data_IF_416289244854
#
_entry.id   IF_416289244854
#
_cell.length_a   1.000
_cell.length_b   1.000
_cell.length_c   1.000
_cell.angle_alpha   90.00
_cell.angle_beta   90.00
_cell.angle_gamma   90.00
#
_symmetry.space_group_name_H-M   'P 1'
#
loop_
_entity.id
_entity.type
_entity.pdbx_description
1 polymer ?
#
# COMPACT_ATOMS: atom_id res chain seq x y z
N UNK A 1 -40.13 26.09 -53.40
CA UNK A 1 -38.46 26.39 -52.83
C UNK A 1 -38.81 27.12 -51.57
N UNK A 2 -37.63 26.91 -50.88
CA UNK A 2 -37.79 27.12 -49.50
C UNK A 2 -38.57 26.74 -48.52
N UNK A 3 -38.08 25.58 -47.93
CA UNK A 3 -38.95 25.06 -46.76
C UNK A 3 -37.99 26.01 -45.57
N UNK A 4 -38.80 26.54 -44.26
CA UNK A 4 -37.81 27.58 -43.31
C UNK A 4 -37.72 26.52 -42.69
N UNK A 5 -36.35 26.59 -42.42
CA UNK A 5 -35.69 25.57 -41.81
C UNK A 5 -35.61 26.74 -40.16
N UNK A 6 -36.66 26.06 -38.98
CA UNK A 6 -36.71 26.80 -37.41
C UNK A 6 -35.60 25.87 -36.30
N UNK A 7 -34.56 25.37 -37.42
CA UNK A 7 -33.36 24.53 -36.05
C UNK A 7 -31.58 25.48 -35.99
N UNK A 8 -32.35 26.61 -35.36
CA UNK A 8 -31.24 27.35 -34.60
C UNK A 8 -32.06 27.48 -33.10
N UNK A 9 -31.81 27.29 -32.21
CA UNK A 9 -31.76 27.44 -31.30
C UNK A 9 -31.18 26.06 -30.07
N UNK A 10 -30.41 26.10 -29.21
CA UNK A 10 -29.82 24.96 -28.40
C UNK A 10 -28.82 24.08 -28.84
N UNK A 11 -27.40 25.25 -28.04
CA UNK A 11 -26.36 24.11 -27.94
C UNK A 11 -26.78 23.48 -26.21
N UNK A 12 -26.76 22.00 -27.20
CA UNK A 12 -26.42 21.32 -26.06
C UNK A 12 -25.19 20.44 -26.24
N UNK A 13 -23.90 20.55 -25.83
CA UNK A 13 -23.18 19.59 -25.35
C UNK A 13 -23.01 18.42 -24.73
N UNK A 14 -23.81 16.89 -25.65
CA UNK A 14 -24.13 15.40 -24.70
C UNK A 14 -22.82 15.30 -25.06
N UNK A 15 -22.18 15.40 -23.49
CA UNK A 15 -21.16 14.56 -23.18
C UNK A 15 -21.55 13.96 -22.72
N UNK A 16 -21.23 12.73 -23.72
CA UNK A 16 -21.59 11.33 -23.63
C UNK A 16 -20.25 10.60 -22.24
N UNK A 17 -20.91 10.16 -21.22
CA UNK A 17 -19.84 9.53 -20.01
C UNK A 17 -19.20 8.21 -21.06
N UNK A 18 -18.06 7.92 -21.69
CA UNK A 18 -17.61 7.25 -22.70
C UNK A 18 -17.61 5.84 -21.63
N UNK A 19 -18.84 4.72 -22.04
CA UNK A 19 -18.95 3.76 -21.18
C UNK A 19 -17.70 3.34 -20.33
N UNK A 20 -17.42 3.47 -19.33
CA UNK A 20 -16.54 2.58 -18.26
C UNK A 20 -16.66 0.90 -18.50
N UNK A 21 -15.75 0.26 -19.37
CA UNK A 21 -16.15 -0.55 -19.59
C UNK A 21 -16.39 -1.34 -18.43
N UNK A 22 -17.58 -2.21 -17.70
CA UNK A 22 -17.53 -3.09 -16.19
C UNK A 22 -16.16 -4.02 -16.44
N UNK A 23 -15.21 -4.18 -17.57
CA UNK A 23 -14.40 -4.81 -17.22
C UNK A 23 -12.80 -4.51 -16.55
N UNK A 24 -13.02 -3.09 -16.90
CA UNK A 24 -12.31 -2.03 -16.31
C UNK A 24 -12.33 -1.83 -15.16
N UNK A 25 -13.48 -1.78 -14.73
CA UNK A 25 -13.92 -1.83 -13.06
C UNK A 25 -13.77 -2.62 -12.00
N UNK A 26 -13.55 -3.87 -12.59
CA UNK A 26 -13.35 -5.26 -11.71
C UNK A 26 -11.34 -5.09 -12.03
N UNK A 27 -10.73 -4.01 -12.18
CA UNK A 27 -9.31 -3.75 -12.24
C UNK A 27 -8.65 -2.78 -11.59
N UNK A 28 -9.60 -1.78 -11.67
CA UNK A 28 -9.32 -0.99 -10.30
C UNK A 28 -8.99 -1.48 -9.13
N UNK A 29 -8.35 -2.48 -8.69
CA UNK A 29 -8.15 -2.96 -7.61
C UNK A 29 -7.40 -2.04 -6.83
N UNK A 30 -8.49 -1.66 -5.90
CA UNK A 30 -8.13 -0.39 -4.64
C UNK A 30 -6.33 -1.11 -4.55
N UNK A 31 -5.12 -0.75 -4.88
CA UNK A 31 -4.42 -1.08 -4.64
C UNK A 31 -3.90 -1.14 -3.20
N UNK A 32 -4.35 -1.28 -1.80
CA UNK A 32 -3.97 -1.35 -0.90
C UNK A 32 -3.37 -1.96 -0.06
N UNK A 33 -2.58 -0.62 0.79
CA UNK A 33 -1.16 -0.65 1.79
C UNK A 33 -1.94 -0.79 2.94
N UNK A 34 -0.91 -1.49 3.79
CA UNK A 34 -0.74 -1.45 5.25
C UNK A 34 0.29 -0.45 5.65
N UNK A 35 0.11 0.50 6.45
CA UNK A 35 1.24 1.01 7.28
C UNK A 35 1.54 0.65 8.77
N UNK A 36 2.67 -0.62 8.91
CA UNK A 36 2.71 -1.42 9.98
C UNK A 36 4.08 -0.49 10.86
N UNK A 37 3.66 -0.29 12.54
CA UNK A 37 4.79 -0.07 12.89
C UNK A 37 5.30 -1.00 13.69
N UNK A 38 6.26 -1.98 14.25
CA UNK A 38 6.98 -2.62 14.66
C UNK A 38 8.53 -2.19 15.26
N UNK A 39 8.79 -2.89 16.65
CA UNK A 39 9.33 -2.75 17.39
C UNK A 39 10.76 -3.58 16.46
N UNK A 40 11.78 -3.26 16.62
CA UNK A 40 13.28 -3.22 16.44
C UNK A 40 13.92 -4.41 17.02
N UNK A 41 14.40 -5.42 16.58
CA UNK A 41 14.82 -6.22 17.68
C UNK A 41 15.95 -6.45 17.48
N UNK A 42 17.21 -6.52 18.24
CA UNK A 42 18.46 -6.62 18.57
C UNK A 42 18.60 -7.73 17.91
N UNK A 43 19.73 -8.25 17.62
CA UNK A 43 20.49 -9.46 17.43
C UNK A 43 22.04 -9.30 17.29
N UNK A 44 22.51 -10.36 17.78
CA UNK A 44 23.94 -10.28 18.04
C UNK A 44 24.73 -10.82 17.29
N UNK A 45 25.68 -10.19 16.51
CA UNK A 45 26.44 -10.16 15.60
C UNK A 45 27.02 -11.66 14.78
N UNK A 46 27.01 -12.48 16.37
CA UNK A 46 27.37 -14.18 16.51
C UNK A 46 26.12 -14.77 15.90
N UNK A 47 24.85 -14.85 16.12
CA UNK A 47 23.64 -14.79 15.53
C UNK A 47 23.36 -14.91 14.39
N UNK A 48 23.83 -14.03 13.67
CA UNK A 48 23.38 -13.40 12.34
C UNK A 48 24.52 -13.85 11.41
N UNK A 49 25.67 -14.63 12.22
CA UNK A 49 26.70 -14.97 11.20
C UNK A 49 26.31 -16.78 11.82
N UNK A 50 25.90 -17.35 12.50
CA UNK A 50 25.37 -18.48 12.73
C UNK A 50 24.13 -19.09 12.26
N UNK A 51 22.75 -18.13 11.86
CA UNK A 51 22.01 -18.01 10.95
C UNK A 51 22.19 -18.00 9.08
N UNK A 52 23.33 -17.55 8.94
CA UNK A 52 23.77 -17.62 7.88
C UNK A 52 24.57 -18.76 7.18
N UNK A 53 25.46 -19.49 8.28
CA UNK A 53 25.93 -20.51 8.36
C UNK A 53 25.27 -21.96 7.72
N UNK A 54 24.31 -21.50 9.24
CA UNK A 54 23.33 -23.10 9.42
C UNK A 54 21.99 -22.87 8.83
N UNK A 55 21.79 -21.93 7.62
CA UNK A 55 20.90 -21.58 6.72
C UNK A 55 19.35 -21.48 7.51
N UNK A 56 19.52 -21.21 8.60
CA UNK A 56 18.24 -20.80 10.02
C UNK A 56 18.22 -19.62 9.65
N UNK A 57 16.59 -19.81 10.42
CA UNK A 57 16.15 -18.60 10.07
C UNK A 57 16.79 -17.36 11.94
N UNK A 58 17.33 -16.52 11.41
CA UNK A 58 17.54 -15.65 12.66
C UNK A 58 16.68 -15.45 14.01
N UNK A 59 15.48 -16.21 13.53
CA UNK A 59 14.56 -16.35 14.83
C UNK A 59 12.76 -16.74 13.73
N UNK A 60 12.10 -17.42 14.93
CA UNK A 60 11.17 -18.69 14.71
C UNK A 60 10.23 -17.19 14.92
N UNK A 61 9.65 -17.07 13.38
CA UNK A 61 8.36 -16.13 13.90
C UNK A 61 7.19 -16.69 14.02
N UNK A 62 6.88 -18.12 14.10
CA UNK A 62 5.91 -18.93 14.78
C UNK A 62 5.93 -18.91 16.27
N UNK A 63 7.11 -18.96 17.27
CA UNK A 63 7.27 -19.21 18.04
C UNK A 63 7.47 -17.59 18.83
N UNK A 64 8.26 -16.59 18.02
CA UNK A 64 7.78 -15.23 18.71
C UNK A 64 7.74 -14.30 17.88
N UNK A 65 6.24 -13.78 17.43
CA UNK A 65 6.25 -13.38 16.24
C UNK A 65 6.36 -11.90 17.07
N UNK A 66 6.90 -10.82 15.55
CA UNK A 66 6.90 -9.91 16.17
C UNK A 66 5.76 -9.01 16.15
N UNK A 67 5.55 -8.05 17.59
CA UNK A 67 4.82 -7.03 17.64
C UNK A 67 4.14 -6.56 16.98
N UNK A 68 3.39 -6.38 16.10
CA UNK A 68 3.36 -5.18 14.72
C UNK A 68 1.52 -4.62 15.33
N UNK A 69 2.12 -3.41 15.29
CA UNK A 69 0.93 -2.20 15.46
C UNK A 69 0.48 -2.16 14.35
N UNK A 70 -0.57 -2.32 13.61
CA UNK A 70 -1.03 -1.80 12.27
C UNK A 70 -1.47 -0.18 12.59
N UNK A 71 -1.19 0.30 11.78
CA UNK A 71 -1.24 2.43 12.43
C UNK A 71 -2.53 2.85 11.40
N UNK A 72 -2.61 2.11 9.93
CA UNK A 72 -3.24 3.00 9.11
C UNK A 72 -3.54 2.05 7.92
N UNK A 73 -4.41 2.04 6.75
CA UNK A 73 -4.55 1.55 5.82
C UNK A 73 -4.43 2.43 4.91
N UNK A 74 -4.65 2.34 3.52
CA UNK A 74 -4.04 3.33 2.20
C UNK A 74 -4.55 2.44 1.22
N UNK A 75 -5.09 3.58 0.32
CA UNK A 75 -5.62 2.78 -1.38
C UNK A 75 -5.07 3.14 -2.31
N UNK A 76 -3.54 3.69 -2.09
CA UNK A 76 -2.83 4.10 -3.15
C UNK A 76 -1.44 4.40 -2.63
N UNK A 77 -0.22 3.91 -3.11
CA UNK A 77 1.37 3.82 -2.71
C UNK A 77 1.51 5.26 -2.20
N UNK A 78 0.77 6.99 -2.69
CA UNK A 78 1.55 7.49 -2.81
C UNK A 78 0.88 8.42 -0.83
N UNK A 79 -0.57 7.76 -0.91
CA UNK A 79 -1.12 8.29 0.45
C UNK A 79 -0.62 6.85 1.74
N UNK A 80 0.30 5.86 1.43
CA UNK A 80 0.86 5.10 2.19
C UNK A 80 1.95 5.43 2.70
N UNK A 81 2.67 6.38 1.37
CA UNK A 81 4.26 7.07 2.01
C UNK A 81 3.96 8.11 2.64
N UNK A 82 3.15 9.11 2.55
CA UNK A 82 2.74 10.53 3.40
C UNK A 82 2.14 9.89 4.62
N UNK A 83 1.47 8.62 5.09
CA UNK A 83 1.50 8.40 6.55
C UNK A 83 2.49 7.48 6.84
N UNK A 84 3.02 6.68 6.07
CA UNK A 84 4.51 6.78 6.68
C UNK A 84 5.07 7.31 7.21
N UNK A 85 5.88 8.34 6.36
CA UNK A 85 6.40 9.64 6.90
C UNK A 85 6.46 10.78 7.60
N UNK A 86 4.64 10.76 7.95
CA UNK A 86 4.08 11.01 9.12
C UNK A 86 4.40 10.07 10.57
N UNK A 87 4.60 8.94 10.32
CA UNK A 87 4.99 8.08 11.90
C UNK A 87 6.18 7.76 11.65
N UNK A 88 6.89 8.51 10.90
CA UNK A 88 8.30 8.11 10.65
C UNK A 88 9.04 9.37 12.07
N UNK A 89 7.96 10.63 12.19
CA UNK A 89 8.30 11.50 13.17
C UNK A 89 8.16 11.12 14.70
N UNK A 90 7.36 9.84 14.73
CA UNK A 90 6.81 9.41 15.97
C UNK A 90 8.46 9.15 16.65
N UNK A 91 8.65 9.52 18.60
CA UNK A 91 9.84 9.31 19.07
C UNK A 91 10.62 7.88 19.12
N UNK A 92 9.24 7.11 19.02
CA UNK A 92 10.13 5.73 19.07
C UNK A 92 10.80 5.16 18.04
N UNK A 93 9.99 5.53 16.81
CA UNK A 93 10.58 5.30 15.08
C UNK A 93 11.62 6.09 15.00
N UNK A 94 11.91 7.44 15.48
CA UNK A 94 13.27 8.53 15.15
C UNK A 94 14.38 7.96 16.40
N UNK A 95 14.04 7.62 18.01
CA UNK A 95 15.04 7.11 18.37
C UNK A 95 15.64 5.58 18.05
N UNK A 96 15.25 4.98 16.68
CA UNK A 96 15.35 3.57 16.73
C UNK A 96 14.57 2.44 17.12
N UNK A 97 13.73 2.85 18.05
CA UNK A 97 13.20 1.73 18.37
C UNK A 97 12.07 1.01 17.95
N UNK A 98 11.58 1.75 17.20
CA UNK A 98 10.34 1.14 15.77
C UNK A 98 10.75 1.39 14.67
N UNK A 99 10.17 0.61 13.92
CA UNK A 99 10.28 1.19 12.56
C UNK A 99 9.36 0.72 11.47
N UNK A 100 9.10 1.21 10.29
CA UNK A 100 7.52 1.91 9.75
C UNK A 100 7.88 0.88 8.76
N UNK A 101 6.85 0.08 7.92
CA UNK A 101 6.94 -1.12 6.90
C UNK A 101 5.11 -0.01 6.06
N UNK A 102 5.71 -0.45 4.88
CA UNK A 102 4.50 0.05 4.03
C UNK A 102 4.49 -1.49 3.37
N UNK A 103 3.45 -1.85 3.67
CA UNK A 103 2.95 -3.72 2.55
C UNK A 103 1.81 -3.46 2.03
N UNK A 104 1.92 -3.78 0.57
CA UNK A 104 0.81 -3.96 -0.72
C UNK A 104 0.35 -5.25 -0.26
N UNK A 105 -1.28 -4.93 0.12
CA UNK A 105 -1.94 -6.20 0.43
C UNK A 105 -2.46 -7.44 -0.99
N UNK A 106 -2.36 -6.39 -1.91
CA UNK A 106 -2.60 -7.29 -3.06
C UNK A 106 -1.27 -8.10 -4.14
N UNK A 107 -0.06 -7.75 -3.56
CA UNK A 107 1.00 -8.50 -3.39
C UNK A 107 1.13 -9.85 -4.07
N UNK A 108 1.60 -10.92 -4.89
CA UNK A 108 1.79 -11.90 -4.61
C UNK A 108 2.61 -12.49 -3.27
N UNK A 109 1.78 -13.46 -2.52
CA UNK A 109 2.71 -13.73 -1.78
C UNK A 109 4.23 -14.32 -2.23
N UNK A 110 5.12 -14.31 -1.81
CA UNK A 110 6.49 -15.39 -1.78
C UNK A 110 6.11 -16.93 -1.85
N UNK A 111 6.45 -17.25 -2.56
CA UNK A 111 6.44 -18.82 -2.38
C UNK A 111 7.15 -19.65 -1.62
N UNK A 112 6.74 -19.67 -0.80
CA UNK A 112 7.32 -20.47 0.44
C UNK A 112 8.29 -21.82 -0.07
#
# INVERSE_FOLDING_TARGET
MHKHDISRMWNFHSWTPQSTSARQAVTEQRMRYLIVRTEVRPFAPEDVNASFLDEQPLRDETASPEQRRQVAEADSLDAALQLARALASVGAVRSGRQRVKVVRLDAPRWPS
#
